data_IF_313766204677
#
_entry.id   IF_313766204677
#
_cell.length_a   1.000
_cell.length_b   1.000
_cell.length_c   1.000
_cell.angle_alpha   90.00
_cell.angle_beta   90.00
_cell.angle_gamma   90.00
#
_symmetry.space_group_name_H-M   'P 1'
#
loop_
_entity.id
_entity.type
_entity.pdbx_description
1 polymer ?
#
# COMPACT_ATOMS: atom_id res chain seq x y z
N UNK A 1 2.16 5.90 7.43
CA UNK A 1 1.18 5.52 7.06
C UNK A 1 1.30 4.08 7.05
N UNK A 2 0.04 3.89 7.42
CA UNK A 2 -0.36 2.28 7.51
C UNK A 2 -1.41 1.59 5.81
N UNK A 3 -1.00 0.26 5.51
CA UNK A 3 -1.49 -0.52 4.71
C UNK A 3 -2.52 -0.16 4.75
N UNK A 4 -3.49 0.34 4.07
CA UNK A 4 -5.06 0.44 3.61
C UNK A 4 -4.99 -1.38 3.83
N UNK A 5 -6.41 -1.52 4.51
CA UNK A 5 -7.49 -2.86 4.75
C UNK A 5 -7.59 -3.21 3.33
N UNK A 6 -8.15 -4.91 3.45
CA UNK A 6 -8.81 -5.40 1.92
C UNK A 6 -9.56 -4.66 1.39
N UNK A 7 -10.35 -3.46 1.90
CA UNK A 7 -11.51 -2.39 1.60
C UNK A 7 -10.78 -1.31 1.61
N UNK A 8 -9.89 -1.05 1.23
CA UNK A 8 -8.56 0.48 1.24
C UNK A 8 -8.81 1.44 2.41
N UNK A 9 -9.79 1.03 3.81
CA UNK A 9 -9.61 1.36 5.07
C UNK A 9 -8.29 2.03 5.27
N UNK A 10 -7.61 2.58 5.49
CA UNK A 10 -6.24 2.91 6.07
C UNK A 10 -6.63 3.31 7.44
N UNK A 11 -5.68 2.24 8.10
CA UNK A 11 -5.99 2.00 9.63
C UNK A 11 -5.09 3.30 10.36
N UNK A 12 -5.49 4.14 11.30
CA UNK A 12 -4.59 4.84 12.24
C UNK A 12 -3.11 4.44 12.47
N UNK A 13 -2.23 4.90 12.40
CA UNK A 13 -0.87 3.79 13.51
C UNK A 13 -0.85 5.01 14.49
N UNK A 14 -0.58 3.80 15.26
CA UNK A 14 -0.75 4.46 16.68
C UNK A 14 0.34 5.29 17.00
N UNK A 15 1.55 5.66 16.83
CA UNK A 15 2.65 6.73 16.50
C UNK A 15 2.12 7.91 16.32
N UNK A 16 1.24 7.87 15.51
CA UNK A 16 0.30 9.09 14.36
C UNK A 16 -0.64 9.44 14.91
N UNK A 17 -1.39 8.99 16.17
CA UNK A 17 -2.87 9.07 16.99
C UNK A 17 -3.52 10.65 16.67
N UNK A 18 -2.66 11.37 17.22
CA UNK A 18 -2.66 12.92 17.35
C UNK A 18 -2.65 13.92 15.74
N UNK A 19 -2.15 12.93 14.50
CA UNK A 19 -2.02 13.46 13.20
C UNK A 19 -3.61 13.52 12.80
N UNK A 20 -4.18 13.98 12.24
CA UNK A 20 -5.64 13.90 11.50
C UNK A 20 -4.73 13.23 9.82
N UNK A 21 -5.64 11.99 9.40
CA UNK A 21 -5.36 11.86 8.27
C UNK A 21 -5.78 13.31 6.82
N UNK A 22 -5.25 12.92 5.47
CA UNK A 22 -6.03 13.49 4.91
C UNK A 22 -7.47 13.80 4.52
N UNK A 23 -8.40 12.46 5.29
CA UNK A 23 -9.56 12.55 4.52
C UNK A 23 -10.57 13.67 5.88
N UNK A 24 -9.83 13.47 7.20
CA UNK A 24 -10.47 14.04 8.31
C UNK A 24 -9.86 15.57 8.26
N UNK A 25 -8.31 16.17 7.57
CA UNK A 25 -8.45 16.96 7.26
C UNK A 25 -9.17 18.07 6.26
N UNK A 26 -9.31 17.11 5.36
CA UNK A 26 -10.23 17.67 4.29
C UNK A 26 -11.59 17.90 4.23
N UNK A 27 -12.26 17.10 5.44
CA UNK A 27 -13.43 17.31 5.69
C UNK A 27 -13.64 18.34 6.77
N UNK A 28 -12.41 18.81 7.80
CA UNK A 28 -12.75 19.76 8.85
C UNK A 28 -12.17 20.95 7.74
N UNK A 29 -11.68 21.22 6.85
CA UNK A 29 -11.74 22.49 6.13
C UNK A 29 -12.79 22.90 5.10
N UNK A 30 -12.75 21.50 4.28
CA UNK A 30 -13.90 21.89 3.05
C UNK A 30 -15.59 20.94 3.69
N UNK A 31 -15.60 21.18 4.88
CA UNK A 31 -17.03 20.53 5.26
C UNK A 31 -17.57 19.10 4.70
N UNK A 32 -16.95 18.29 3.75
CA UNK A 32 -17.20 17.17 3.22
C UNK A 32 -16.37 16.31 3.24
N UNK A 33 -16.59 14.95 2.99
CA UNK A 33 -15.24 13.90 2.61
C UNK A 33 -15.20 14.24 0.96
N UNK A 34 -13.39 14.19 0.95
CA UNK A 34 -12.98 14.21 -0.44
C UNK A 34 -14.11 13.42 -1.17
N UNK A 35 -13.92 13.89 -2.37
CA UNK A 35 -14.86 12.93 -3.42
C UNK A 35 -14.58 13.26 -5.03
N UNK A 36 -14.83 12.71 -5.95
CA UNK A 36 -14.56 12.55 -7.74
C UNK A 36 -13.47 12.53 -7.99
N UNK A 37 -12.98 12.79 -9.18
CA UNK A 37 -12.28 11.80 -10.26
C UNK A 37 -10.97 12.25 -9.79
N UNK A 38 -10.19 13.40 -8.84
CA UNK A 38 -9.07 13.36 -8.47
C UNK A 38 -8.60 13.15 -7.41
N UNK A 39 -9.74 12.81 -6.19
CA UNK A 39 -9.58 12.23 -5.42
C UNK A 39 -9.60 10.37 -5.40
N UNK A 40 -10.15 9.70 -6.05
CA UNK A 40 -10.69 8.57 -6.49
C UNK A 40 -9.03 8.43 -7.61
N UNK A 41 -8.53 9.07 -7.79
CA UNK A 41 -6.56 9.11 -8.70
C UNK A 41 -5.80 9.20 -7.34
N UNK A 42 -6.03 10.05 -6.78
CA UNK A 42 -5.00 10.26 -5.59
C UNK A 42 -5.03 8.72 -4.39
N UNK A 43 -6.19 8.19 -4.22
CA UNK A 43 -6.63 7.39 -3.63
C UNK A 43 -5.89 5.74 -4.19
N UNK A 44 -5.92 5.92 -5.76
CA UNK A 44 -5.81 4.47 -6.81
C UNK A 44 -4.09 4.88 -6.54
N UNK A 45 -3.45 5.84 -6.43
CA UNK A 45 -2.09 6.14 -6.63
C UNK A 45 -1.53 5.47 -5.31
N UNK A 46 -1.70 6.14 -4.45
CA UNK A 46 -1.32 6.08 -3.31
C UNK A 46 -1.35 4.52 -2.45
N UNK A 47 -2.81 3.83 -2.63
CA UNK A 47 -3.10 2.24 -2.05
C UNK A 47 -2.15 1.58 -3.24
N UNK A 48 -1.61 1.73 -4.51
CA UNK A 48 -1.05 0.99 -5.32
C UNK A 48 0.54 1.05 -4.93
N UNK A 49 1.40 2.48 -4.71
CA UNK A 49 2.07 2.62 -4.15
C UNK A 49 2.66 1.69 -3.04
N UNK A 50 1.67 1.87 -1.86
CA UNK A 50 1.80 1.40 -0.56
C UNK A 50 1.79 -0.43 -0.54
N UNK A 51 0.64 -0.64 -1.73
CA UNK A 51 1.12 -2.07 -1.66
C UNK A 51 2.30 -2.92 -2.34
N UNK A 52 2.71 -1.93 -2.95
CA UNK A 52 4.30 -2.50 -3.50
C UNK A 52 5.37 -2.02 -2.59
N UNK A 53 4.73 -1.68 -1.27
CA UNK A 53 6.19 -0.88 -0.35
C UNK A 53 6.69 -1.93 0.49
N UNK A 54 7.59 -2.32 0.40
CA UNK A 54 8.54 -3.50 1.03
C UNK A 54 8.49 -4.97 0.42
N UNK A 55 8.46 -4.70 -0.78
CA UNK A 55 7.83 -6.09 -1.35
C UNK A 55 9.10 -6.89 -1.84
N UNK A 56 9.07 -8.04 -1.78
CA UNK A 56 9.84 -8.76 -2.00
C UNK A 56 9.77 -10.46 -2.93
N UNK A 57 10.62 -10.42 -4.31
CA UNK A 57 9.76 -11.10 -5.58
C UNK A 57 10.93 -12.00 -5.82
N UNK A 58 10.63 -13.42 -5.88
CA UNK A 58 11.42 -14.39 -6.76
C UNK A 58 11.78 -13.98 -8.16
N UNK A 59 12.97 -14.43 -8.97
CA UNK A 59 13.11 -14.17 -10.11
C UNK A 59 11.89 -14.73 -11.00
N UNK A 60 11.64 -14.50 -12.29
CA UNK A 60 11.00 -15.23 -13.22
C UNK A 60 11.04 -16.60 -13.50
N UNK A 61 10.31 -17.50 -13.58
CA UNK A 61 11.28 -18.96 -14.07
C UNK A 61 12.21 -19.35 -12.34
N UNK A 62 11.84 -18.65 -11.11
CA UNK A 62 12.92 -19.55 -10.56
C UNK A 62 12.05 -20.65 -9.53
N UNK A 63 12.96 -21.90 -9.46
CA UNK A 63 12.67 -23.05 -9.02
C UNK A 63 11.32 -22.82 -7.65
N UNK A 64 10.74 -24.00 -7.49
CA UNK A 64 9.44 -23.87 -6.79
C UNK A 64 10.27 -23.73 -5.37
N UNK A 65 11.08 -25.07 -5.30
CA UNK A 65 12.08 -25.15 -4.30
C UNK A 65 12.16 -23.42 -3.57
N UNK A 66 12.65 -22.44 -4.49
CA UNK A 66 13.67 -21.89 -4.16
C UNK A 66 11.98 -20.58 -3.60
N UNK A 67 11.21 -20.43 -4.79
CA UNK A 67 10.00 -19.56 -3.93
C UNK A 67 9.59 -19.81 -2.61
N UNK A 68 8.98 -21.17 -2.72
CA UNK A 68 8.76 -21.84 -1.34
C UNK A 68 10.13 -21.64 -0.06
N UNK A 69 11.25 -21.87 -0.32
CA UNK A 69 11.96 -21.56 0.75
C UNK A 69 12.32 -20.08 1.30
N UNK A 70 12.02 -18.66 0.12
CA UNK A 70 11.59 -17.63 0.05
C UNK A 70 10.20 -16.77 0.98
N UNK A 71 9.07 -17.51 0.80
CA UNK A 71 7.69 -17.22 1.36
C UNK A 71 8.31 -18.10 2.92
N UNK A 72 8.86 -19.07 3.11
CA UNK A 72 8.81 -19.81 4.38
C UNK A 72 9.86 -18.75 5.42
N UNK A 73 10.55 -17.99 4.99
CA UNK A 73 12.45 -17.44 5.34
C UNK A 73 11.00 -15.78 5.84
N UNK A 74 10.14 -15.54 5.43
CA UNK A 74 9.07 -14.65 5.60
C UNK A 74 8.08 -14.63 6.87
N UNK A 75 7.62 -15.78 6.46
CA UNK A 75 6.82 -16.43 7.43
C UNK A 75 7.45 -16.94 8.73
N UNK A 76 8.94 -17.29 8.87
CA UNK A 76 9.72 -17.50 9.80
C UNK A 76 9.92 -16.04 10.59
N UNK A 77 10.24 -15.21 10.04
CA UNK A 77 10.87 -13.81 10.35
C UNK A 77 9.56 -13.27 10.82
N UNK A 78 8.23 -13.69 10.85
CA UNK A 78 7.60 -12.86 11.18
C UNK A 78 6.29 -13.80 12.88
N UNK A 79 7.35 -14.71 13.40
CA UNK A 79 6.97 -15.47 14.17
C UNK A 79 8.28 -15.04 15.05
N UNK A 80 8.95 -14.33 14.76
CA UNK A 80 10.18 -13.99 15.63
C UNK A 80 10.25 -12.85 16.64
N UNK A 81 9.99 -13.20 17.65
CA UNK A 81 9.28 -12.13 18.74
C UNK A 81 10.58 -11.17 18.66
N UNK A 82 11.80 -11.40 18.80
CA UNK A 82 12.81 -10.13 18.48
C UNK A 82 13.05 -9.26 17.31
N UNK A 83 12.46 -9.83 16.05
CA UNK A 83 12.46 -9.22 15.19
C UNK A 83 11.10 -8.13 15.27
N UNK A 84 10.30 -8.86 15.56
CA UNK A 84 8.81 -8.13 15.82
C UNK A 84 9.15 -6.80 17.10
N UNK A 85 9.35 -7.06 18.23
CA UNK A 85 10.16 -6.04 19.27
C UNK A 85 10.96 -4.92 18.82
N UNK A 86 12.00 -5.64 18.03
CA UNK A 86 13.02 -4.49 17.33
C UNK A 86 11.91 -3.09 16.27
N UNK A 87 11.48 -4.09 15.57
CA UNK A 87 10.85 -3.33 14.43
C UNK A 87 9.64 -2.55 15.44
N UNK A 88 8.82 -2.48 16.01
CA UNK A 88 7.92 -2.32 16.33
C UNK A 88 8.72 -0.77 17.73
N UNK A 89 9.78 -1.11 18.10
CA UNK A 89 10.76 0.42 19.01
C UNK A 89 11.18 1.00 17.90
N UNK A 90 12.03 0.30 16.39
CA UNK A 90 12.76 1.30 15.48
C UNK A 90 11.61 1.78 14.64
N UNK A 91 10.48 1.39 14.07
CA UNK A 91 9.46 2.09 12.82
C UNK A 91 8.34 2.41 13.62
N UNK A 92 7.68 2.29 15.11
CA UNK A 92 6.73 2.79 16.02
C UNK A 92 5.40 2.35 15.15
N UNK A 93 5.33 0.90 14.68
CA UNK A 93 3.82 0.53 14.44
C UNK A 93 4.45 -0.97 14.15
N UNK A 94 2.88 -1.94 14.16
CA UNK A 94 3.42 -3.56 14.14
C UNK A 94 3.36 -3.71 12.30
N UNK A 95 4.42 -4.66 11.72
CA UNK A 95 4.67 -4.77 10.74
C UNK A 95 3.02 -5.72 9.94
N UNK A 96 2.63 -5.10 9.01
CA UNK A 96 1.63 -6.29 8.24
C UNK A 96 2.41 -7.29 7.43
N UNK A 97 1.94 -8.66 6.62
CA UNK A 97 2.64 -9.51 5.55
C UNK A 97 1.67 -9.98 5.30
N UNK A 98 2.13 -10.09 3.71
CA UNK A 98 1.54 -11.09 2.83
C UNK A 98 1.90 -11.83 2.14
N UNK A 99 2.02 -12.70 1.89
CA UNK A 99 2.73 -13.83 1.44
C UNK A 99 1.73 -14.87 0.53
N UNK A 100 2.69 -15.15 -0.36
CA UNK A 100 2.45 -16.51 -1.65
C UNK A 100 0.71 -16.11 -1.97
N UNK A 101 -0.21 -16.94 -2.48
CA UNK A 101 -1.18 -16.33 -3.53
C UNK A 101 -1.66 -14.81 -3.29
N UNK A 102 -2.26 -14.68 -2.20
CA UNK A 102 -2.72 -13.13 -1.34
C UNK A 102 -1.80 -12.32 -2.28
N UNK A 103 -0.66 -11.95 -2.41
CA UNK A 103 0.30 -10.86 -2.72
C UNK A 103 0.39 -11.02 -4.06
N UNK A 104 0.30 -12.47 -4.86
CA UNK A 104 0.41 -12.67 -6.16
C UNK A 104 -1.01 -12.04 -6.79
N UNK A 105 -2.04 -11.94 -6.42
CA UNK A 105 -3.35 -11.13 -6.58
C UNK A 105 -2.97 -9.73 -6.01
N UNK A 106 -2.96 -9.38 -5.24
CA UNK A 106 -2.54 -7.78 -4.96
C UNK A 106 -1.36 -7.70 -6.43
N UNK A 107 -0.50 -8.22 -6.57
CA UNK A 107 0.44 -7.76 -7.59
C UNK A 107 -0.58 -7.90 -9.33
N UNK A 108 -1.65 -9.08 -9.57
CA UNK A 108 -2.32 -9.05 -10.83
C UNK A 108 -3.22 -8.24 -10.97
N UNK A 109 -3.33 -7.21 -9.54
CA UNK A 109 -4.61 -6.72 -10.07
C UNK A 109 -3.72 -4.95 -9.96
N UNK A 110 -2.77 -4.71 -9.73
CA UNK A 110 -1.71 -3.63 -9.58
C UNK A 110 -1.59 -3.33 -11.18
N UNK A 111 -1.39 -4.22 -11.74
CA UNK A 111 -0.48 -4.63 -13.18
C UNK A 111 -1.90 -4.42 -13.94
N UNK A 112 -2.69 -4.14 -13.81
CA UNK A 112 -3.96 -3.32 -14.36
C UNK A 112 -3.83 -1.84 -15.06
N UNK A 113 -3.87 -1.17 -15.52
CA UNK A 113 -3.44 -0.07 -16.18
C UNK A 113 -5.35 0.78 -15.72
N UNK A 114 -5.60 1.55 -14.86
CA UNK A 114 -7.10 1.87 -14.86
C UNK A 114 -6.95 3.15 -16.13
N UNK A 115 -7.84 2.90 -17.12
CA UNK A 115 -8.09 3.57 -18.14
C UNK A 115 -8.44 5.11 -18.12
N UNK A 116 -9.33 5.33 -16.68
CA UNK A 116 -9.43 6.73 -16.49
C UNK A 116 -8.71 7.78 -15.81
N UNK A 117 -7.18 6.54 -14.82
CA UNK A 117 -6.36 7.41 -14.23
C UNK A 117 -5.35 8.07 -15.25
N UNK A 118 -5.27 7.31 -16.44
CA UNK A 118 -4.13 7.14 -17.76
C UNK A 118 -4.91 8.24 -18.03
N UNK A 119 -5.89 8.70 -18.76
CA UNK A 119 -6.70 9.82 -19.15
C UNK A 119 -6.86 10.83 -18.54
N UNK A 120 -6.81 10.74 -17.23
CA UNK A 120 -7.11 11.97 -16.17
C UNK A 120 -5.66 12.51 -15.80
N UNK A 121 -4.19 11.73 -16.43
CA UNK A 121 -2.81 11.50 -16.19
C UNK A 121 -3.11 12.85 -17.44
N UNK A 122 -3.14 12.16 -18.66
CA UNK A 122 -2.81 13.03 -20.10
C UNK A 122 -3.40 14.03 -19.93
N UNK A 123 -4.77 14.60 -19.90
CA UNK A 123 -5.29 15.99 -19.12
C UNK A 123 -4.85 16.27 -18.49
N UNK A 124 -4.21 16.30 -17.38
CA UNK A 124 -3.49 17.05 -16.27
C UNK A 124 -2.13 17.68 -16.75
N UNK A 125 -1.50 16.95 -17.35
CA UNK A 125 -0.33 16.89 -18.14
C UNK A 125 -0.76 17.93 -18.91
N UNK A 126 -1.34 18.12 -20.39
CA UNK A 126 -2.02 18.62 -21.21
C UNK A 126 -1.79 19.97 -20.66
N UNK A 127 -2.80 20.06 -19.36
CA UNK A 127 -3.43 21.91 -18.54
C UNK A 127 -2.43 22.06 -18.59
N UNK A 128 -1.07 21.47 -17.53
CA UNK A 128 -0.22 22.06 -17.14
C UNK A 128 0.87 22.69 -18.33
N UNK A 129 0.96 22.05 -19.48
CA UNK A 129 2.10 22.29 -20.52
C UNK A 129 1.42 23.76 -21.56
N UNK A 130 0.12 24.58 -21.14
CA UNK A 130 -0.20 25.65 -21.29
C UNK A 130 -0.25 26.60 -20.30
#
# INVERSE_FOLDING_TARGET
LVEPDENGKISRATALADIPTFEEYFRKHKGSAPSGQKYEALRKIVDSFMAMFRTAFAAPGAPEESVEALRTAFRSMWKDEAFLAEYEKRVRNRPSLIVGDEGEKRIAALSKIDPKLEALFKNYIAKLSN
#
